data_IF_081284549262
#
_entry.id   IF_081284549262
#
_cell.length_a   1.000
_cell.length_b   1.000
_cell.length_c   1.000
_cell.angle_alpha   90.00
_cell.angle_beta   90.00
_cell.angle_gamma   90.00
#
_symmetry.space_group_name_H-M   'P 1'
#
loop_
_entity.id
_entity.type
_entity.pdbx_description
1 polymer ?
#
# COMPACT_ATOMS: atom_id res chain seq x y z
N UNK A 1 -12.13 25.00 14.58
CA UNK A 1 -11.15 23.80 14.53
C UNK A 1 -9.54 24.20 13.98
N UNK A 2 -8.25 23.48 14.79
CA UNK A 2 -7.03 24.29 14.52
C UNK A 2 -6.71 23.15 13.43
N UNK A 3 -6.01 23.40 11.89
CA UNK A 3 -5.66 22.60 11.24
C UNK A 3 -4.05 21.63 11.69
N UNK A 4 -4.44 20.75 11.91
CA UNK A 4 -3.35 19.99 12.34
C UNK A 4 -1.87 19.22 11.22
N UNK A 5 -1.33 19.62 10.97
CA UNK A 5 -0.11 19.60 9.52
C UNK A 5 0.17 17.74 9.80
N UNK A 6 0.58 17.44 11.43
CA UNK A 6 0.96 16.04 10.88
C UNK A 6 0.32 15.12 10.75
N UNK A 7 -1.10 15.52 11.31
CA UNK A 7 -2.31 14.32 10.93
C UNK A 7 -2.36 14.44 9.68
N UNK A 8 -2.93 15.02 9.16
CA UNK A 8 -2.91 15.35 7.33
C UNK A 8 -1.93 14.93 6.57
N UNK A 9 -0.46 15.24 6.62
CA UNK A 9 0.56 14.71 6.19
C UNK A 9 0.92 13.01 6.30
N UNK A 10 0.48 12.52 7.40
CA UNK A 10 0.72 10.75 8.29
C UNK A 10 -0.48 10.48 7.08
N UNK A 11 -2.04 11.03 7.15
CA UNK A 11 -3.19 10.16 6.83
C UNK A 11 -3.29 10.09 5.01
N UNK A 12 -3.13 11.60 4.75
CA UNK A 12 -2.02 11.87 3.26
C UNK A 12 -1.32 10.27 2.94
N UNK A 13 -0.38 10.33 3.39
CA UNK A 13 0.77 9.47 3.12
C UNK A 13 0.09 7.83 3.38
N UNK A 14 -1.01 7.45 3.87
CA UNK A 14 -1.31 6.26 4.32
C UNK A 14 -2.58 6.37 3.26
N UNK A 15 -3.18 7.22 3.04
CA UNK A 15 -4.46 6.96 2.03
C UNK A 15 -3.82 6.99 0.60
N UNK A 16 -2.81 7.96 0.28
CA UNK A 16 -1.86 7.38 -1.13
C UNK A 16 -1.32 6.16 -1.38
N UNK A 17 -0.59 5.06 0.03
CA UNK A 17 -0.33 3.80 -0.33
C UNK A 17 -1.75 3.14 -0.67
N UNK A 18 -2.70 3.28 0.16
CA UNK A 18 -3.64 2.55 0.47
C UNK A 18 -4.84 2.59 -0.52
N UNK A 19 -4.96 3.34 -1.87
CA UNK A 19 -5.10 3.43 -2.99
C UNK A 19 -4.14 3.57 -4.47
N UNK A 20 -2.96 3.06 -3.87
CA UNK A 20 -1.91 2.78 -4.66
C UNK A 20 -1.75 3.87 -5.27
N UNK A 21 -1.99 5.19 -5.41
CA UNK A 21 -1.49 6.69 -5.77
C UNK A 21 0.09 6.75 -5.49
N UNK A 22 1.13 6.31 -4.45
CA UNK A 22 2.37 6.91 -4.75
C UNK A 22 2.80 4.98 -4.34
N UNK A 23 3.65 4.57 -4.76
CA UNK A 23 4.64 3.44 -4.72
C UNK A 23 5.06 3.78 -3.20
N UNK A 24 5.07 2.32 -2.64
CA UNK A 24 5.40 2.13 -1.24
C UNK A 24 6.72 2.48 -0.78
N UNK A 25 7.93 2.17 -1.70
CA UNK A 25 8.88 2.92 -1.37
C UNK A 25 9.44 4.59 -1.45
N UNK A 26 8.69 4.94 -2.23
CA UNK A 26 8.33 6.24 -2.02
C UNK A 26 7.59 7.06 -0.54
N UNK A 27 6.88 6.43 -0.69
CA UNK A 27 6.18 7.02 0.72
C UNK A 27 6.51 6.97 1.80
N UNK A 28 7.77 5.72 2.74
CA UNK A 28 8.91 5.45 2.97
C UNK A 28 9.53 6.54 3.14
N UNK A 29 9.93 7.03 2.09
CA UNK A 29 10.98 8.06 1.94
C UNK A 29 10.53 9.52 2.29
N UNK A 30 9.32 9.89 1.77
CA UNK A 30 8.01 10.78 2.15
C UNK A 30 7.93 11.27 3.93
N UNK A 31 7.43 9.68 4.41
CA UNK A 31 7.54 9.57 6.46
C UNK A 31 8.64 9.85 6.48
N UNK A 32 9.56 9.64 6.26
CA UNK A 32 11.80 9.78 6.80
C UNK A 32 11.80 11.49 6.53
N UNK A 33 11.89 11.50 5.47
CA UNK A 33 11.94 13.48 5.09
C UNK A 33 11.06 14.31 6.33
N UNK A 34 9.71 13.29 6.61
CA UNK A 34 8.79 14.90 6.87
C UNK A 34 9.64 15.04 8.92
N UNK A 35 10.17 13.02 9.16
CA UNK A 35 10.14 13.15 10.45
C UNK A 35 11.88 14.10 10.84
N UNK A 36 12.61 13.95 10.00
CA UNK A 36 13.73 14.67 9.87
C UNK A 36 13.40 16.34 9.85
N UNK A 37 12.46 16.94 9.36
CA UNK A 37 11.70 18.15 9.56
C UNK A 37 10.47 18.45 10.44
N UNK A 38 10.83 17.55 11.27
CA UNK A 38 10.05 17.27 12.78
C UNK A 38 8.50 18.10 12.08
N UNK A 39 7.64 17.33 11.20
CA UNK A 39 6.49 17.80 10.49
C UNK A 39 5.69 16.25 10.96
N UNK A 40 6.11 15.27 11.35
CA UNK A 40 5.74 14.77 11.70
C UNK A 40 6.27 13.57 13.19
N UNK A 41 5.79 13.08 13.73
CA UNK A 41 6.29 12.00 14.33
C UNK A 41 6.91 10.37 14.24
N UNK A 42 8.15 10.08 15.34
CA UNK A 42 8.31 8.54 14.86
C UNK A 42 7.46 7.81 14.96
N UNK A 43 6.12 7.93 16.44
CA UNK A 43 4.93 7.03 16.00
C UNK A 43 4.16 7.13 14.86
N UNK A 44 4.55 8.61 13.86
CA UNK A 44 3.49 8.76 12.67
C UNK A 44 3.95 7.46 11.64
N UNK A 45 5.23 7.90 11.55
CA UNK A 45 6.32 7.74 10.44
C UNK A 45 6.22 5.85 10.52
N UNK A 46 6.05 5.12 12.14
CA UNK A 46 5.64 3.88 12.08
C UNK A 46 4.01 3.63 11.68
N UNK A 47 2.71 4.12 11.68
CA UNK A 47 1.44 4.01 11.21
C UNK A 47 1.79 4.46 9.82
N UNK A 48 2.45 4.74 9.03
CA UNK A 48 2.71 5.07 7.74
C UNK A 48 3.57 3.40 7.23
N UNK A 49 4.26 2.66 7.96
CA UNK A 49 5.13 2.05 7.46
C UNK A 49 4.44 0.55 7.61
N UNK A 50 3.37 0.28 8.72
CA UNK A 50 2.12 -0.35 9.29
C UNK A 50 1.41 -0.38 7.75
N UNK A 51 0.65 0.78 7.30
CA UNK A 51 -0.14 0.65 6.11
C UNK A 51 0.83 0.14 4.96
N UNK A 52 1.52 0.79 4.94
CA UNK A 52 2.64 -0.27 3.97
C UNK A 52 2.61 -1.33 3.74
N UNK A 53 2.97 -1.92 4.83
CA UNK A 53 2.99 -3.25 5.12
C UNK A 53 1.59 -4.13 5.07
N UNK A 54 0.81 -3.36 5.37
CA UNK A 54 -0.90 -4.34 5.56
C UNK A 54 -1.32 -4.28 3.69
N UNK A 55 -0.53 -2.90 3.15
CA UNK A 55 -1.24 -2.61 1.62
C UNK A 55 -0.09 -3.71 0.86
N UNK A 56 0.95 -4.21 1.10
CA UNK A 56 1.80 -4.89 -0.03
C UNK A 56 1.47 -6.20 0.53
N UNK A 57 0.87 -7.05 2.00
CA UNK A 57 0.24 -8.45 1.71
C UNK A 57 -1.23 -8.13 1.29
N UNK A 58 -1.95 -7.63 0.97
CA UNK A 58 -2.94 -7.40 0.38
C UNK A 58 -3.35 -7.44 -0.96
N UNK A 59 -1.68 -7.08 -1.61
CA UNK A 59 -1.27 -7.02 -3.45
C UNK A 59 -1.14 -8.66 -3.40
N UNK A 60 -0.40 -9.00 -2.57
CA UNK A 60 0.14 -10.29 -2.56
C UNK A 60 -0.83 -11.29 -2.47
N UNK A 61 -1.73 -10.88 -1.89
CA UNK A 61 -3.25 -12.15 -1.68
C UNK A 61 -4.00 -11.46 -2.94
N UNK A 62 -4.26 -10.06 -3.48
CA UNK A 62 -4.77 -10.12 -4.69
C UNK A 62 -3.89 -11.09 -5.66
N UNK A 63 -2.84 -10.77 -5.98
CA UNK A 63 -1.65 -11.69 -7.04
C UNK A 63 -2.05 -13.12 -6.93
N UNK A 64 -2.38 -13.79 -5.95
CA UNK A 64 -2.36 -15.20 -5.64
C UNK A 64 -4.17 -15.77 -6.34
N UNK A 65 -4.99 -14.65 -5.84
CA UNK A 65 -6.27 -15.20 -6.40
C UNK A 65 -6.73 -14.89 -7.55
N UNK A 66 -5.71 -13.82 -8.23
CA UNK A 66 -5.73 -13.61 -9.98
C UNK A 66 -5.01 -15.31 -10.52
N UNK A 67 -3.67 -15.34 -10.11
CA UNK A 67 -3.06 -16.49 -10.42
C UNK A 67 -3.57 -18.20 -9.91
N UNK A 68 -4.89 -18.14 -9.51
CA UNK A 68 -5.58 -19.20 -9.22
C UNK A 68 -6.50 -19.37 -10.37
N UNK A 69 -7.52 -18.01 -10.84
CA UNK A 69 -8.35 -17.90 -11.71
C UNK A 69 -7.60 -17.80 -13.26
N UNK A 70 -6.73 -17.72 -13.24
CA UNK A 70 -5.94 -18.15 -14.73
C UNK A 70 -5.25 -19.65 -14.97
N UNK A 71 -4.84 -20.25 -13.35
CA UNK A 71 -4.56 -21.65 -13.66
C UNK A 71 -6.26 -22.72 -13.99
N UNK A 72 -7.57 -22.37 -13.51
CA UNK A 72 -8.84 -22.65 -13.88
C UNK A 72 -9.24 -22.75 -15.06
N UNK A 73 -8.36 -21.62 -15.81
CA UNK A 73 -9.13 -21.69 -17.69
C UNK A 73 -8.37 -22.26 -18.77
N UNK A 74 -7.36 -23.27 -17.91
CA UNK A 74 -6.80 -23.97 -18.86
C UNK A 74 -7.13 -25.44 -19.11
N UNK A 75 -7.75 -25.29 -18.77
CA UNK A 75 -8.46 -26.95 -19.28
C UNK A 75 -8.35 -27.13 -20.86
N UNK A 76 -7.67 -27.98 -21.53
CA UNK A 76 -7.88 -28.25 -22.86
C UNK A 76 -8.97 -28.65 -22.84
N UNK A 77 -9.75 -27.76 -24.11
CA UNK A 77 -11.07 -28.19 -24.57
C UNK A 77 -10.24 -29.41 -25.57
N UNK A 78 -10.70 -30.99 -25.16
CA UNK A 78 -10.38 -32.17 -25.74
C UNK A 78 -11.41 -32.13 -26.93
N UNK A 79 -11.76 -31.55 -27.93
CA UNK A 79 -12.27 -31.30 -28.63
C UNK A 79 -12.07 -32.31 -29.72
N UNK A 80 -12.69 -33.85 -29.44
CA UNK A 80 -11.90 -35.27 -30.60
C UNK A 80 -13.50 -36.38 -30.70
N UNK A 81 -14.26 -35.98 -31.93
CA UNK A 81 -14.81 -36.75 -32.87
C UNK A 81 -15.38 -38.10 -31.60
#
# INVERSE_FOLDING_TARGET
>A
MSFDLSEFLTEGLISSVNNGLIPSDLATVYAGNYLVKSLITQAQVTQVSDAITAYKAAQAAADQAQQQEVNQTSAPEDTLK
#
